data_IF_149378406752
#
_entry.id   IF_149378406752
#
_cell.length_a   1.000
_cell.length_b   1.000
_cell.length_c   1.000
_cell.angle_alpha   90.00
_cell.angle_beta   90.00
_cell.angle_gamma   90.00
#
_symmetry.space_group_name_H-M   'P 1'
#
loop_
_entity.id
_entity.type
_entity.pdbx_description
1 polymer ?
#
# COMPACT_ATOMS: atom_id res chain seq x y z
N UNK A 1 18.36 -27.14 -24.01
CA UNK A 1 16.79 -26.13 -23.53
C UNK A 1 15.95 -26.91 -22.95
N UNK A 2 15.65 -26.15 -21.51
CA UNK A 2 14.75 -26.99 -20.78
C UNK A 2 13.77 -26.32 -20.42
N UNK A 3 12.33 -26.58 -20.82
CA UNK A 3 11.08 -25.74 -21.10
C UNK A 3 10.78 -25.78 -19.01
N UNK A 4 10.64 -24.77 -18.97
CA UNK A 4 10.76 -24.51 -17.45
C UNK A 4 9.00 -23.98 -17.44
N UNK A 5 8.03 -24.55 -17.79
CA UNK A 5 6.59 -24.21 -17.27
C UNK A 5 6.75 -24.79 -16.08
N UNK A 6 6.84 -23.88 -15.47
CA UNK A 6 6.35 -23.84 -14.01
C UNK A 6 5.20 -23.58 -13.57
N UNK A 7 3.94 -24.75 -13.32
CA UNK A 7 2.97 -24.12 -12.76
C UNK A 7 2.72 -23.46 -11.55
N UNK A 8 2.57 -22.57 -11.55
CA UNK A 8 2.37 -21.05 -10.49
C UNK A 8 1.99 -21.54 -9.51
N UNK A 9 0.65 -21.97 -9.71
CA UNK A 9 -0.63 -22.88 -8.86
C UNK A 9 0.25 -23.95 -7.94
N UNK A 10 1.37 -24.74 -8.15
CA UNK A 10 1.49 -25.64 -7.22
C UNK A 10 2.41 -25.33 -6.04
N UNK A 11 2.68 -24.46 -5.35
CA UNK A 11 3.74 -24.42 -4.35
C UNK A 11 2.79 -22.76 -3.66
N UNK A 12 1.75 -22.65 -3.44
CA UNK A 12 1.06 -21.69 -3.09
C UNK A 12 1.02 -22.22 -1.34
N UNK A 13 1.61 -21.65 -0.60
CA UNK A 13 1.14 -21.78 0.90
C UNK A 13 0.08 -21.87 0.83
N UNK A 14 -0.61 -22.48 1.81
CA UNK A 14 -2.20 -22.56 2.38
C UNK A 14 -2.29 -21.19 3.52
N UNK A 15 -3.67 -20.34 2.96
CA UNK A 15 -3.42 -19.14 4.02
C UNK A 15 -3.17 -19.48 5.54
N UNK A 16 -3.44 -20.57 5.98
CA UNK A 16 -3.30 -21.02 7.18
C UNK A 16 -1.61 -21.00 7.50
N UNK A 17 -0.54 -21.04 6.92
CA UNK A 17 0.28 -21.62 6.90
C UNK A 17 1.22 -19.98 6.27
N UNK A 18 0.78 -18.72 5.90
CA UNK A 18 1.17 -17.98 5.69
C UNK A 18 2.02 -16.69 6.83
N UNK A 19 1.50 -16.88 8.02
CA UNK A 19 2.19 -16.31 9.04
C UNK A 19 3.43 -17.23 9.32
N UNK A 20 3.59 -17.91 9.45
CA UNK A 20 4.78 -18.64 9.17
C UNK A 20 5.77 -18.43 8.22
N UNK A 21 5.25 -18.57 6.90
CA UNK A 21 6.29 -18.22 5.64
C UNK A 21 7.10 -17.12 6.18
N UNK A 22 6.07 -15.92 5.99
CA UNK A 22 6.61 -14.23 6.18
C UNK A 22 7.50 -14.43 7.80
N UNK A 23 7.27 -15.36 8.63
CA UNK A 23 8.18 -15.22 9.59
C UNK A 23 9.29 -15.68 9.25
N UNK A 24 9.52 -16.86 8.59
CA UNK A 24 10.77 -17.27 7.87
C UNK A 24 11.44 -16.98 6.56
N UNK A 25 10.68 -16.04 6.01
CA UNK A 25 11.41 -15.23 5.17
C UNK A 25 11.81 -13.74 4.73
N UNK A 26 11.16 -13.52 6.29
CA UNK A 26 11.00 -12.11 6.54
C UNK A 26 11.46 -11.68 8.18
N UNK A 27 12.29 -12.53 8.59
CA UNK A 27 12.72 -12.20 9.84
C UNK A 27 12.62 -10.98 10.69
N UNK A 28 11.86 -10.50 11.40
CA UNK A 28 11.54 -9.07 12.36
C UNK A 28 10.98 -8.22 11.69
N UNK A 29 9.92 -8.33 10.91
CA UNK A 29 9.14 -7.79 9.94
C UNK A 29 7.73 -8.00 10.38
N UNK A 30 7.06 -7.10 10.67
CA UNK A 30 5.69 -7.73 10.77
C UNK A 30 5.01 -7.49 9.00
N UNK A 31 3.51 -7.99 9.13
CA UNK A 31 2.85 -8.12 8.37
C UNK A 31 1.78 -6.70 7.92
N UNK A 32 2.01 -6.01 7.24
CA UNK A 32 0.72 -4.97 6.62
C UNK A 32 -0.17 -5.25 6.06
N UNK A 33 -1.23 -5.11 6.17
CA UNK A 33 -2.53 -5.23 5.36
C UNK A 33 -2.46 -3.86 4.27
N UNK A 34 -2.62 -4.45 2.94
CA UNK A 34 -2.38 -2.83 2.31
C UNK A 34 -3.79 -3.30 1.92
N UNK A 35 -4.99 -3.53 2.26
CA UNK A 35 -6.07 -3.38 2.20
C UNK A 35 -6.60 -3.60 3.96
N UNK A 36 -7.02 -2.66 4.46
CA UNK A 36 -7.21 -3.01 5.84
C UNK A 36 -8.11 -3.78 6.14
N UNK A 37 -8.40 -4.86 6.94
CA UNK A 37 -9.35 -6.08 7.39
C UNK A 37 -10.66 -5.50 7.62
N UNK A 38 -10.43 -4.35 8.60
CA UNK A 38 -11.58 -3.61 8.58
C UNK A 38 -12.49 -3.24 7.35
N UNK A 39 -12.01 -3.05 6.27
CA UNK A 39 -12.95 -2.52 4.97
C UNK A 39 -12.67 -4.21 4.16
N UNK A 40 -12.58 -5.05 4.78
CA UNK A 40 -13.02 -6.36 3.86
C UNK A 40 -11.50 -7.02 2.78
N UNK A 41 -10.47 -6.29 3.85
CA UNK A 41 -9.11 -6.47 3.07
C UNK A 41 -9.01 -8.28 3.39
N UNK A 42 -8.56 -9.22 2.15
CA UNK A 42 -8.76 -10.49 2.59
C UNK A 42 -7.39 -10.79 3.47
N UNK A 43 -6.94 -11.70 3.97
CA UNK A 43 -5.41 -12.20 4.21
C UNK A 43 -5.11 -13.37 3.58
N UNK A 44 -3.96 -12.53 2.91
CA UNK A 44 -3.35 -13.50 1.37
C UNK A 44 -2.29 -12.72 1.16
N UNK A 45 -1.05 -13.75 0.70
CA UNK A 45 -0.07 -13.14 -0.09
C UNK A 45 0.28 -12.03 -0.90
N UNK A 46 -0.67 -11.49 -1.45
CA UNK A 46 -0.95 -10.29 -2.11
C UNK A 46 -1.24 -8.62 -1.16
N UNK A 47 -1.96 -9.22 -0.01
CA UNK A 47 -2.20 -7.92 0.35
C UNK A 47 -1.68 -7.99 1.72
N UNK A 48 -0.27 -8.85 2.43
CA UNK A 48 0.49 -8.56 3.13
C UNK A 48 1.52 -8.55 2.53
N UNK A 49 1.95 -6.76 3.21
CA UNK A 49 3.25 -6.52 2.60
C UNK A 49 4.39 -6.73 4.14
N UNK A 50 5.36 -7.01 4.04
CA UNK A 50 6.15 -7.30 5.08
C UNK A 50 7.18 -5.64 5.26
N UNK A 51 6.66 -5.52 6.16
CA UNK A 51 7.40 -3.70 6.70
C UNK A 51 7.89 -3.87 7.79
N UNK A 52 8.91 -2.89 8.58
CA UNK A 52 9.46 -2.76 9.77
C UNK A 52 8.65 -2.30 11.08
N UNK A 53 8.14 -2.96 11.91
CA UNK A 53 6.89 -2.21 13.22
C UNK A 53 7.07 -0.81 13.23
N UNK A 54 7.96 -0.48 13.53
CA UNK A 54 8.35 1.20 13.11
C UNK A 54 7.71 1.86 12.26
N UNK A 55 7.81 1.43 10.88
CA UNK A 55 7.33 2.20 9.60
C UNK A 55 5.84 1.95 9.81
N UNK A 56 5.52 0.57 9.92
CA UNK A 56 4.06 0.00 9.73
C UNK A 56 3.53 0.86 10.86
N UNK A 57 3.47 1.48 11.86
CA UNK A 57 2.91 1.82 12.95
C UNK A 57 2.65 3.37 12.47
N UNK A 58 3.74 3.36 12.42
CA UNK A 58 3.98 5.36 11.75
C UNK A 58 3.36 5.20 10.14
N UNK A 59 3.03 4.65 9.51
CA UNK A 59 1.59 4.23 8.47
C UNK A 59 -0.05 4.65 9.29
N UNK A 60 0.12 3.71 10.03
CA UNK A 60 -1.14 4.00 10.64
C UNK A 60 -1.25 4.80 11.32
N UNK A 61 -0.47 5.65 12.12
CA UNK A 61 -0.73 6.58 12.37
C UNK A 61 -0.93 8.00 11.75
N UNK A 62 0.07 8.03 10.80
CA UNK A 62 -0.17 9.02 9.29
C UNK A 62 -1.46 8.85 8.78
N UNK A 63 -1.84 7.85 8.40
CA UNK A 63 -3.10 7.58 7.48
C UNK A 63 -4.56 6.54 7.85
N UNK A 64 -4.35 6.51 8.97
CA UNK A 64 -5.43 6.10 9.96
C UNK A 64 -5.81 4.72 9.59
N UNK A 65 -6.60 4.38 8.92
CA UNK A 65 -7.56 3.08 7.78
C UNK A 65 -7.82 3.39 6.46
N UNK A 66 -7.10 4.22 5.81
CA UNK A 66 -6.18 4.75 4.37
C UNK A 66 -6.47 3.24 3.47
N UNK A 67 -7.10 2.71 2.80
CA UNK A 67 -6.19 1.78 1.47
C UNK A 67 -4.77 2.88 1.00
N UNK A 68 -4.17 2.07 0.71
CA UNK A 68 -3.02 2.48 -0.27
C UNK A 68 -3.72 3.43 -1.48
N UNK A 69 -4.71 2.84 -2.61
CA UNK A 69 -5.27 3.67 -2.99
C UNK A 69 -5.61 4.85 -3.06
N UNK A 70 -6.25 4.96 -1.51
CA UNK A 70 -6.91 6.50 -1.00
C UNK A 70 -5.20 7.14 -0.85
N UNK A 71 -4.35 6.96 0.10
CA UNK A 71 -2.94 7.65 0.24
C UNK A 71 -2.62 8.03 -1.58
N UNK A 72 -2.72 6.92 -2.32
CA UNK A 72 -2.40 7.34 -3.77
C UNK A 72 -2.57 8.41 -4.50
N UNK A 73 -4.20 8.70 -4.27
CA UNK A 73 -4.82 9.59 -4.60
C UNK A 73 -4.65 11.16 -4.38
N UNK A 74 -4.16 10.93 -3.00
CA UNK A 74 -4.47 12.14 -1.82
C UNK A 74 -3.07 12.32 -1.97
N UNK A 75 -1.61 11.97 -2.38
CA UNK A 75 -0.21 11.68 -1.73
C UNK A 75 0.44 12.71 -1.95
N UNK A 76 0.14 13.56 -2.85
CA UNK A 76 0.51 15.19 -3.89
C UNK A 76 0.09 16.09 -2.60
N UNK A 77 -1.66 16.02 -1.84
CA UNK A 77 -2.15 17.55 -1.23
C UNK A 77 -1.62 16.68 0.02
N UNK A 78 -1.39 15.57 0.71
CA UNK A 78 -0.52 15.06 1.58
C UNK A 78 0.37 15.55 2.54
N UNK A 79 1.39 15.26 1.47
CA UNK A 79 3.00 15.71 1.50
C UNK A 79 2.49 17.24 1.27
N UNK A 80 2.24 18.03 0.74
CA UNK A 80 1.95 19.46 0.57
C UNK A 80 1.80 19.77 1.97
N UNK A 81 0.40 19.41 2.32
CA UNK A 81 0.07 20.38 3.98
C UNK A 81 1.04 19.57 4.63
N UNK A 82 1.80 18.36 5.29
CA UNK A 82 2.57 18.28 6.01
C UNK A 82 3.72 18.72 6.14
N UNK A 83 4.19 19.42 4.68
CA UNK A 83 5.21 19.90 4.24
C UNK A 83 5.29 21.52 3.86
N UNK A 84 4.37 22.03 4.80
CA UNK A 84 3.44 23.69 4.44
C UNK A 84 4.61 24.25 5.68
N UNK A 85 4.28 25.59 5.74
CA UNK A 85 5.09 26.82 6.35
C UNK A 85 3.95 26.57 8.02
N UNK A 86 2.64 25.64 7.73
CA UNK A 86 2.15 25.89 9.22
C UNK A 86 2.57 24.82 10.49
N UNK A 87 2.52 25.56 10.92
CA UNK A 87 2.95 24.76 12.65
C UNK A 87 2.19 23.57 12.65
N UNK A 88 0.82 23.20 12.60
CA UNK A 88 -0.32 22.71 12.54
C UNK A 88 -1.44 22.58 11.57
N UNK A 89 -1.48 20.88 10.99
CA UNK A 89 -1.95 20.91 10.48
C UNK A 89 -3.56 19.98 10.44
N UNK A 90 -4.61 20.27 10.06
CA UNK A 90 -5.61 19.33 10.45
C UNK A 90 -5.59 17.85 9.10
N UNK A 91 -6.16 16.26 9.91
CA UNK A 91 -5.20 15.43 8.77
C UNK A 91 -6.83 15.58 8.09
N UNK A 92 -7.26 16.38 7.02
CA UNK A 92 -8.19 16.08 6.23
C UNK A 92 -8.23 15.09 5.33
N UNK A 93 -7.30 14.31 5.23
CA UNK A 93 -7.08 12.96 3.95
C UNK A 93 -7.64 11.94 5.20
N UNK A 94 -8.07 11.97 6.04
CA UNK A 94 -8.86 10.85 7.48
C UNK A 94 -10.21 10.81 7.17
N UNK A 95 -10.95 11.65 6.22
CA UNK A 95 -12.19 11.81 6.11
C UNK A 95 -12.54 10.86 4.94
N UNK A 96 -11.49 10.56 4.51
CA UNK A 96 -11.82 9.13 3.31
C UNK A 96 -11.60 7.66 4.11
N UNK A 97 -11.31 7.76 5.63
CA UNK A 97 -11.42 6.58 6.17
C UNK A 97 -12.74 6.15 6.28
N UNK A 98 -12.94 4.48 6.21
CA UNK A 98 -14.42 3.97 6.46
C UNK A 98 -14.37 2.73 6.94
N UNK A 99 -15.22 1.85 7.77
CA UNK A 99 -15.40 1.05 7.89
C UNK A 99 -16.30 -0.02 7.87
N UNK A 100 -16.13 -1.07 6.68
CA UNK A 100 -17.12 -1.85 6.39
C UNK A 100 -18.06 -3.14 6.54
N UNK A 101 -16.87 -3.71 7.63
CA UNK A 101 -16.83 -4.93 7.97
C UNK A 101 -16.32 -4.66 9.68
N UNK A 102 -17.94 -3.92 10.60
CA UNK A 102 -17.68 -3.58 12.01
C UNK A 102 -19.52 -4.24 12.16
N UNK A 103 -19.72 -4.35 13.62
CA UNK A 103 -20.76 -3.80 14.60
C UNK A 103 -21.09 -3.19 14.69
N UNK A 104 -22.54 -2.24 15.28
CA UNK A 104 -22.36 -0.83 15.72
C UNK A 104 -21.60 -0.10 16.28
N UNK A 105 -21.19 -1.04 17.56
CA UNK A 105 -20.44 -0.16 18.36
C UNK A 105 -19.32 -0.01 17.99
N UNK A 106 -18.65 -0.96 16.80
CA UNK A 106 -17.10 -0.83 16.50
C UNK A 106 -17.14 0.24 15.75
N UNK A 107 -18.41 0.58 14.72
CA UNK A 107 -18.48 1.58 13.68
C UNK A 107 -18.61 3.26 14.92
N UNK A 108 -19.66 2.90 15.53
CA UNK A 108 -19.61 4.31 16.65
C UNK A 108 -18.04 4.58 17.37
N UNK A 109 -17.54 4.04 17.05
CA UNK A 109 -16.13 4.17 18.29
C UNK A 109 -15.33 4.80 16.98
N UNK A 110 -14.69 3.83 15.77
CA UNK A 110 -14.26 4.74 14.47
C UNK A 110 -14.66 5.68 14.15
N UNK A 111 -16.31 6.23 14.19
CA UNK A 111 -16.53 7.58 13.74
C UNK A 111 -16.03 8.61 14.80
N UNK A 112 -16.06 8.21 16.11
CA UNK A 112 -15.26 9.00 17.02
C UNK A 112 -14.71 9.23 17.27
N UNK A 113 -13.67 8.39 16.54
CA UNK A 113 -11.99 8.43 16.54
C UNK A 113 -11.44 9.09 15.24
N UNK A 114 -12.67 9.12 14.72
CA UNK A 114 -11.70 9.75 12.77
C UNK A 114 -12.48 11.68 13.17
N UNK A 115 -13.60 11.62 14.02
CA UNK A 115 -14.14 12.82 14.52
C UNK A 115 -13.35 13.31 15.69
N UNK A 116 -12.50 13.23 15.82
CA UNK A 116 -11.67 13.37 17.24
C UNK A 116 -10.53 13.95 16.32
N UNK A 117 -9.98 13.54 15.56
CA UNK A 117 -8.55 13.70 14.59
C UNK A 117 -9.17 14.92 13.99
N UNK A 118 -10.14 14.76 13.09
CA UNK A 118 -10.39 15.89 12.44
C UNK A 118 -11.07 17.47 12.99
N UNK A 119 -11.02 17.37 14.50
CA UNK A 119 -11.10 18.68 15.00
C UNK A 119 -10.27 19.10 15.86
N UNK A 120 -9.03 18.24 15.82
CA UNK A 120 -7.63 18.61 16.37
C UNK A 120 -6.49 18.91 15.29
N UNK A 121 -6.26 20.19 15.25
CA UNK A 121 -4.95 20.35 14.58
C UNK A 121 -3.78 19.41 15.47
N UNK A 122 -2.73 18.85 14.37
CA UNK A 122 -1.49 18.12 14.97
C UNK A 122 -0.60 18.82 14.35
N UNK A 123 0.57 18.73 14.56
CA UNK A 123 1.78 19.57 14.38
C UNK A 123 2.55 18.73 13.47
N UNK A 124 3.12 19.82 12.43
CA UNK A 124 3.86 19.76 11.37
C UNK A 124 5.03 18.96 11.63
N UNK A 125 5.84 19.32 12.66
CA UNK A 125 6.88 18.60 13.05
C UNK A 125 6.50 16.58 13.64
N UNK A 126 5.44 17.03 14.12
CA UNK A 126 5.35 15.05 14.61
C UNK A 126 4.96 14.58 13.03
N UNK A 127 4.07 15.16 11.70
CA UNK A 127 3.66 14.51 10.62
C UNK A 127 4.53 14.50 10.05
N UNK A 128 6.11 15.43 9.64
CA UNK A 128 7.10 15.00 9.15
C UNK A 128 8.14 13.77 10.04
N UNK A 129 7.90 13.90 11.10
CA UNK A 129 8.46 12.48 11.67
C UNK A 129 7.97 11.31 11.71
N UNK A 130 6.43 10.96 11.21
CA UNK A 130 5.77 9.80 10.58
C UNK A 130 6.23 9.39 9.29
N UNK A 131 6.09 10.69 8.67
CA UNK A 131 6.64 10.69 7.01
C UNK A 131 7.55 9.76 6.87
N UNK A 132 8.76 10.16 7.57
CA UNK A 132 10.01 9.56 7.54
C UNK A 132 10.07 8.56 7.75
N UNK A 133 9.60 8.42 9.05
CA UNK A 133 9.41 6.81 10.13
C UNK A 133 8.49 5.74 8.79
N UNK A 134 8.33 6.12 8.14
CA UNK A 134 7.12 5.47 7.04
C UNK A 134 7.98 5.52 5.60
N UNK A 135 8.40 6.52 5.07
CA UNK A 135 8.85 6.07 3.80
C UNK A 135 10.28 6.47 3.36
N UNK A 136 11.34 6.72 5.09
CA UNK A 136 12.57 6.32 5.17
C UNK A 136 13.17 7.84 3.84
N UNK A 137 12.38 8.85 3.67
CA UNK A 137 12.76 10.19 3.14
C UNK A 137 11.90 11.40 3.49
N UNK A 138 11.99 12.23 3.10
CA UNK A 138 11.05 13.62 2.96
C UNK A 138 10.88 14.11 1.48
N UNK A 139 11.08 13.01 0.27
CA UNK A 139 10.88 13.62 -0.71
C UNK A 139 9.75 12.79 -1.12
N UNK A 140 8.75 13.39 -1.63
CA UNK A 140 7.36 13.10 -2.75
C UNK A 140 7.73 11.91 -3.42
N UNK A 141 8.63 11.86 -4.39
CA UNK A 141 9.00 10.53 -5.31
C UNK A 141 9.22 9.61 -4.54
N UNK A 142 9.71 9.60 -3.44
CA UNK A 142 10.00 8.07 -2.69
C UNK A 142 8.80 7.60 -2.16
N UNK A 143 7.97 8.16 -1.28
CA UNK A 143 7.03 8.25 -1.12
C UNK A 143 5.92 7.13 -2.31
N UNK A 144 5.90 8.20 -3.76
CA UNK A 144 5.57 7.35 -4.47
C UNK A 144 6.04 6.07 -4.85
N UNK A 145 7.38 5.82 -5.64
CA UNK A 145 8.20 4.56 -5.48
C UNK A 145 7.58 3.30 -4.30
N UNK A 146 7.46 4.01 -3.34
CA UNK A 146 7.15 2.89 -2.14
C UNK A 146 5.72 2.41 -2.12
N UNK A 147 4.81 2.86 -2.27
CA UNK A 147 3.58 2.89 -2.42
C UNK A 147 3.21 2.12 -4.26
N UNK A 148 4.15 2.61 -5.36
CA UNK A 148 4.05 1.82 -6.11
C UNK A 148 4.75 0.39 -5.76
N UNK A 149 5.70 0.13 -4.96
CA UNK A 149 6.27 -1.22 -4.29
C UNK A 149 5.50 -2.09 -3.65
N UNK A 150 4.46 -1.69 -3.03
CA UNK A 150 3.78 -1.55 -2.29
C UNK A 150 2.34 -2.07 -3.21
N UNK A 151 1.90 -1.59 -4.35
CA UNK A 151 1.18 -2.37 -5.24
C UNK A 151 1.62 -3.22 -6.01
N UNK A 152 2.73 -3.26 -6.52
CA UNK A 152 3.44 -4.26 -7.37
C UNK A 152 3.59 -5.64 -6.41
N UNK A 153 3.62 -5.34 -5.23
CA UNK A 153 3.70 -6.53 -4.03
C UNK A 153 2.28 -7.20 -3.93
N UNK A 154 1.48 -6.42 -4.38
CA UNK A 154 -0.26 -7.03 -4.39
C UNK A 154 -0.31 -7.60 -5.66
N UNK A 155 0.83 -7.41 -6.83
CA UNK A 155 0.43 -8.09 -8.23
C UNK A 155 0.93 -9.71 -8.15
N UNK A 156 2.44 -9.61 -7.76
CA UNK A 156 3.41 -10.44 -7.96
C UNK A 156 3.79 -10.93 -6.52
N UNK A 157 3.20 -10.57 -5.81
CA UNK A 157 2.91 -11.23 -4.36
C UNK A 157 4.59 -11.32 -3.69
N UNK A 158 5.11 -12.56 -3.61
CA UNK A 158 6.57 -13.09 -2.72
C UNK A 158 7.09 -13.19 -4.31
N UNK A 159 7.14 -12.68 -5.41
CA UNK A 159 7.83 -13.06 -6.37
C UNK A 159 8.74 -11.82 -6.62
N UNK A 160 8.23 -10.38 -5.53
CA UNK A 160 8.91 -9.02 -5.48
C UNK A 160 10.18 -9.38 -4.90
N UNK A 161 10.43 -10.21 -3.99
CA UNK A 161 11.51 -10.67 -2.92
C UNK A 161 12.65 -11.28 -3.75
N UNK A 162 12.50 -11.94 -5.19
CA UNK A 162 13.10 -11.97 -5.87
C UNK A 162 13.82 -11.25 -6.55
N UNK A 163 14.43 -10.41 -6.09
CA UNK A 163 15.77 -9.59 -6.83
C UNK A 163 15.89 -9.42 -8.26
N UNK A 164 16.33 -10.77 -8.18
CA UNK A 164 17.07 -11.11 -9.93
C UNK A 164 15.80 -11.11 -10.95
N UNK A 165 15.03 -11.12 -10.36
CA UNK A 165 13.82 -11.28 -11.42
C UNK A 165 13.07 -10.15 -11.98
N UNK A 166 13.56 -8.83 -10.82
CA UNK A 166 12.67 -7.65 -11.05
C UNK A 166 13.75 -6.85 -11.92
N UNK A 167 15.36 -6.76 -11.41
CA UNK A 167 16.68 -6.30 -11.80
C UNK A 167 16.80 -6.02 -13.56
N UNK A 168 16.15 -7.44 -14.28
CA UNK A 168 16.09 -7.35 -15.54
C UNK A 168 15.23 -6.48 -16.28
N UNK A 169 13.81 -6.30 -15.51
CA UNK A 169 13.04 -5.42 -16.08
C UNK A 169 12.55 -4.05 -15.61
N UNK A 170 12.95 -3.14 -16.22
CA UNK A 170 12.35 -1.88 -16.46
C UNK A 170 11.17 -1.70 -15.77
N UNK A 171 10.64 -0.70 -14.62
CA UNK A 171 9.23 -0.78 -14.39
C UNK A 171 8.25 -0.63 -15.39
N UNK A 172 8.32 -0.15 -16.41
CA UNK A 172 8.03 -0.09 -18.07
C UNK A 172 7.33 -1.68 -18.42
N UNK A 173 8.51 -2.67 -18.51
CA UNK A 173 8.10 -3.77 -18.72
C UNK A 173 7.37 -4.71 -17.64
N UNK A 174 7.94 -4.57 -16.56
CA UNK A 174 7.02 -5.33 -15.50
C UNK A 174 5.48 -4.66 -15.33
N UNK A 175 5.09 -3.11 -15.94
CA UNK A 175 4.24 -2.51 -16.21
C UNK A 175 3.38 -3.53 -17.14
N UNK A 176 4.37 -3.68 -18.14
CA UNK A 176 3.65 -4.13 -19.65
C UNK A 176 2.86 -5.67 -19.84
N UNK A 177 3.51 -6.65 -18.66
CA UNK A 177 3.09 -7.65 -18.57
C UNK A 177 2.08 -7.53 -17.39
N UNK A 178 1.52 -6.41 -17.17
CA UNK A 178 0.33 -6.60 -16.29
C UNK A 178 -0.90 -6.83 -17.32
N UNK A 179 -0.85 -6.53 -18.60
CA UNK A 179 -1.78 -6.94 -19.41
C UNK A 179 -2.35 -8.26 -19.84
N UNK A 180 -1.07 -9.04 -19.29
CA UNK A 180 -0.75 -10.55 -19.89
C UNK A 180 -1.54 -11.43 -19.10
N UNK A 181 -1.59 -10.84 -17.68
CA UNK A 181 -2.41 -11.54 -16.30
C UNK A 181 -3.45 -12.39 -16.40
N UNK A 182 -3.40 -13.42 -15.66
CA UNK A 182 -4.58 -14.18 -15.60
C UNK A 182 -5.75 -13.88 -14.32
N UNK A 183 -6.64 -14.06 -14.84
CA UNK A 183 -8.38 -13.33 -14.18
C UNK A 183 -8.42 -12.33 -12.58
N UNK A 184 -7.65 -13.87 -12.03
CA UNK A 184 -7.59 -13.68 -10.65
C UNK A 184 -6.42 -12.35 -10.12
N UNK A 185 -5.78 -12.01 -10.45
CA UNK A 185 -4.63 -11.18 -10.55
C UNK A 185 -5.39 -9.46 -10.95
N UNK A 186 -5.86 -9.33 -12.46
CA UNK A 186 -7.10 -8.86 -12.92
C UNK A 186 -8.20 -8.67 -12.09
N UNK A 187 -8.52 -9.57 -10.84
CA UNK A 187 -9.56 -9.25 -9.80
C UNK A 187 -8.76 -8.76 -8.31
N UNK A 188 -7.61 -8.74 -8.06
CA UNK A 188 -7.21 -8.34 -6.98
C UNK A 188 -6.77 -6.85 -7.32
N UNK A 189 -5.98 -6.68 -8.97
CA UNK A 189 -6.04 -5.54 -8.88
C UNK A 189 -7.64 -4.16 -8.88
N UNK A 190 -8.66 -5.12 -9.42
CA UNK A 190 -9.95 -4.22 -9.06
C UNK A 190 -10.27 -4.24 -7.97
N UNK A 191 -10.47 -5.16 -7.07
CA UNK A 191 -10.39 -4.76 -5.66
C UNK A 191 -9.87 -4.34 -4.99
N UNK A 192 -8.64 -4.09 -4.85
CA UNK A 192 -7.27 -2.86 -4.36
C UNK A 192 -7.48 -1.59 -4.54
N UNK A 193 -7.75 -1.15 -6.07
CA UNK A 193 -7.91 0.13 -6.90
C UNK A 193 -9.26 0.35 -7.47
N UNK A 194 -10.08 -0.49 -7.40
CA UNK A 194 -11.38 -0.01 -8.28
C UNK A 194 -11.68 0.43 -9.15
N UNK A 195 -10.22 -0.21 -9.83
CA UNK A 195 -9.99 0.60 -11.66
C UNK A 195 -9.96 -0.33 -12.55
N UNK A 196 -10.22 -0.37 -13.60
CA UNK A 196 -9.18 -1.48 -14.88
C UNK A 196 -7.85 -1.38 -14.64
N UNK A 197 -7.31 -2.13 -15.23
CA UNK A 197 -5.79 -2.29 -15.34
C UNK A 197 -5.24 -0.96 -16.34
N UNK A 198 -5.98 -0.46 -17.58
CA UNK A 198 -5.54 0.34 -17.65
C UNK A 198 -5.23 1.97 -17.46
N UNK A 199 -6.53 2.02 -15.76
CA UNK A 199 -6.17 2.98 -15.35
C UNK A 199 -4.78 3.55 -14.73
N UNK A 200 -3.99 2.04 -14.23
CA UNK A 200 -3.05 1.98 -13.52
C UNK A 200 -1.51 2.33 -14.75
N UNK A 201 -1.89 1.78 -15.64
CA UNK A 201 -0.66 2.30 -17.28
C UNK A 201 -0.94 3.43 -17.20
N UNK A 202 -2.22 4.04 -17.38
CA UNK A 202 -2.37 6.28 -17.61
C UNK A 202 -1.86 6.63 -16.75
N UNK A 203 -1.96 6.09 -15.01
CA UNK A 203 -1.39 6.86 -14.04
C UNK A 203 0.27 6.88 -13.92
N UNK A 204 0.53 5.87 -14.08
CA UNK A 204 2.24 5.71 -13.99
C UNK A 204 2.53 5.92 -15.12
N UNK A 205 2.37 6.18 -16.84
CA UNK A 205 2.84 7.06 -17.80
C UNK A 205 2.96 8.44 -17.20
N UNK A 206 1.57 8.94 -16.74
CA UNK A 206 1.05 10.64 -16.27
C UNK A 206 3.03 11.10 -15.60
N UNK A 207 2.94 10.12 -14.38
CA UNK A 207 3.77 9.81 -13.59
C UNK A 207 5.79 9.96 -13.99
N UNK A 208 5.70 9.34 -15.32
CA UNK A 208 7.28 9.49 -16.29
C UNK A 208 6.76 10.52 -16.90
N UNK A 209 5.88 11.15 -17.39
CA UNK A 209 5.92 12.15 -18.38
C UNK A 209 5.60 13.54 -17.24
N UNK A 210 5.66 13.84 -15.90
CA UNK A 210 5.61 14.53 -15.12
C UNK A 210 6.97 14.95 -14.47
N UNK A 211 7.95 14.33 -14.72
CA UNK A 211 9.23 14.47 -14.26
C UNK A 211 10.24 15.44 -15.11
N UNK A 212 10.36 16.43 -14.34
CA UNK A 212 11.35 16.85 -15.56
C UNK A 212 12.29 16.96 -15.48
#
# INVERSE_FOLDING_TARGET
MVNLTVDPDKDKPKISKLPTFYREHFPGLRTHHLIPRSRGGSTSYFVLFPWTEKSHDAWHQLFFNMTIREVWDRLDEIHAAIYSDSEKVIPFWIEACTLFRAGFRRMKIFEEQKTSILSSPVSTVKLQGLWRACFKSEKLVDARTLILYMAMFMIFGSRMADFDSIIETDTQVLLSKISEMKDYRRWAMSICLNYGINTVFSRVNEFNSSSP
#
